data_IF_670165922419
#
_entry.id   IF_670165922419
#
_cell.length_a   1.000
_cell.length_b   1.000
_cell.length_c   1.000
_cell.angle_alpha   90.00
_cell.angle_beta   90.00
_cell.angle_gamma   90.00
#
_symmetry.space_group_name_H-M   'P 1'
#
loop_
_entity.id
_entity.type
_entity.pdbx_description
1 polymer ?
#
# COMPACT_ATOMS: atom_id res chain seq x y z
N UNK A 1 54.22 13.72 41.30
CA UNK A 1 53.53 13.27 42.15
C UNK A 1 52.28 12.36 41.95
N UNK A 2 52.07 11.21 41.30
CA UNK A 2 51.14 10.41 40.87
C UNK A 2 50.16 10.30 41.28
N UNK A 3 48.69 10.84 40.86
CA UNK A 3 47.08 11.36 41.30
C UNK A 3 46.44 10.52 40.25
N UNK A 4 46.25 9.29 40.38
CA UNK A 4 45.07 8.42 39.38
C UNK A 4 44.09 8.36 40.40
N UNK A 5 42.67 9.05 40.00
CA UNK A 5 41.34 9.00 40.00
C UNK A 5 40.57 9.03 38.74
N UNK A 6 40.01 7.49 38.82
CA UNK A 6 39.15 6.94 38.24
C UNK A 6 37.82 7.50 37.49
N UNK A 7 37.94 7.33 36.24
CA UNK A 7 37.12 7.57 35.52
C UNK A 7 35.40 7.29 35.77
N UNK A 8 34.57 7.70 35.83
CA UNK A 8 33.02 6.85 35.59
C UNK A 8 32.96 7.31 34.21
N UNK A 9 32.79 5.85 33.68
CA UNK A 9 32.21 5.26 32.09
C UNK A 9 30.83 5.99 31.87
N UNK A 10 30.47 7.08 31.40
CA UNK A 10 29.17 7.32 31.84
C UNK A 10 28.64 6.40 30.08
N UNK A 11 27.94 5.16 30.17
CA UNK A 11 27.51 4.12 29.79
C UNK A 11 26.45 4.77 29.66
N UNK A 12 26.20 5.38 28.53
CA UNK A 12 25.08 5.92 27.61
C UNK A 12 24.39 5.00 26.77
N UNK A 13 23.47 3.61 27.36
CA UNK A 13 22.89 2.91 26.66
C UNK A 13 21.39 4.03 25.94
N UNK A 14 21.65 4.26 24.51
CA UNK A 14 20.88 4.51 23.91
C UNK A 14 19.88 3.86 23.96
N UNK A 15 19.01 3.27 24.23
CA UNK A 15 17.85 2.45 24.50
C UNK A 15 17.30 2.41 22.78
N UNK A 16 17.38 2.12 21.55
CA UNK A 16 16.82 2.20 20.82
C UNK A 16 15.89 1.45 20.59
N UNK A 17 14.50 2.61 21.08
CA UNK A 17 13.10 2.05 21.20
C UNK A 17 12.70 1.87 19.73
N UNK A 18 12.38 1.29 18.79
CA UNK A 18 11.39 0.85 17.41
C UNK A 18 10.34 1.86 18.20
N UNK A 19 10.22 3.41 17.97
CA UNK A 19 8.91 3.57 18.10
C UNK A 19 7.85 3.36 16.70
N UNK A 20 6.78 2.24 17.46
CA UNK A 20 5.94 2.13 16.19
C UNK A 20 4.88 3.14 16.57
N UNK A 21 5.25 4.43 16.06
CA UNK A 21 4.40 5.14 15.84
C UNK A 21 2.74 5.00 15.17
N UNK A 22 1.68 4.58 16.29
CA UNK A 22 0.73 4.26 15.65
C UNK A 22 -0.52 6.17 15.48
N UNK A 23 0.15 6.79 14.55
CA UNK A 23 -0.23 7.62 14.28
C UNK A 23 -1.91 7.44 12.77
N UNK A 24 -2.99 7.02 13.22
CA UNK A 24 -3.71 6.59 11.89
C UNK A 24 -3.54 7.11 11.26
N UNK A 25 -4.44 6.48 9.50
CA UNK A 25 -4.84 6.58 8.62
C UNK A 25 -3.54 7.93 8.01
N UNK A 26 -2.41 8.38 8.02
CA UNK A 26 -1.31 8.81 7.38
C UNK A 26 -1.86 9.01 6.01
N UNK A 27 -2.01 9.48 4.81
CA UNK A 27 -1.93 9.79 3.93
C UNK A 27 -0.67 9.55 3.80
N UNK A 28 0.98 9.27 3.75
CA UNK A 28 2.23 9.11 3.53
C UNK A 28 3.12 9.53 2.31
N UNK A 29 2.99 10.59 2.05
CA UNK A 29 3.65 10.74 0.48
C UNK A 29 5.00 10.72 0.34
N UNK A 30 5.69 9.61 -0.84
CA UNK A 30 6.81 10.31 -1.43
C UNK A 30 6.39 9.52 -2.55
N UNK A 31 6.51 10.53 -3.61
CA UNK A 31 6.86 10.50 -5.27
C UNK A 31 7.96 9.57 -5.24
N UNK A 32 7.97 8.02 -4.95
CA UNK A 32 8.76 7.29 -5.60
C UNK A 32 8.08 7.92 -7.40
N UNK A 33 9.12 7.89 -8.19
CA UNK A 33 8.83 8.10 -9.76
C UNK A 33 8.43 6.78 -9.84
N UNK A 34 7.57 5.81 -9.64
CA UNK A 34 7.37 4.26 -10.22
C UNK A 34 7.47 4.82 -11.61
N UNK A 35 7.78 4.13 -12.57
CA UNK A 35 7.64 4.89 -13.72
C UNK A 35 6.46 4.02 -14.09
N UNK A 36 5.90 4.62 -15.54
CA UNK A 36 4.63 4.76 -15.62
C UNK A 36 4.20 2.94 -15.88
N UNK A 37 5.22 2.51 -16.96
CA UNK A 37 5.56 1.29 -16.89
C UNK A 37 5.36 0.73 -16.02
N UNK A 38 5.92 0.52 -14.81
CA UNK A 38 6.14 -0.52 -14.04
C UNK A 38 5.32 -0.25 -13.10
N UNK A 39 4.81 1.04 -13.22
CA UNK A 39 2.93 1.71 -11.93
C UNK A 39 1.87 0.41 -12.44
N UNK A 40 1.56 0.63 -13.82
CA UNK A 40 0.83 0.03 -14.77
C UNK A 40 0.67 -1.75 -14.57
N UNK A 41 2.29 -2.19 -14.78
CA UNK A 41 2.57 -3.70 -14.36
C UNK A 41 2.01 -4.06 -13.05
N UNK A 42 2.61 -3.56 -11.53
CA UNK A 42 1.94 -3.83 -10.56
C UNK A 42 0.75 -3.31 -9.96
N UNK A 43 -0.03 -2.51 -10.43
CA UNK A 43 -1.30 -2.49 -10.72
C UNK A 43 -2.03 -3.50 -11.01
N UNK A 44 -1.79 -3.75 -12.45
CA UNK A 44 -2.29 -5.11 -12.68
C UNK A 44 -1.96 -6.33 -12.39
N UNK A 45 -1.09 -6.69 -11.39
CA UNK A 45 -0.79 -8.11 -10.56
C UNK A 45 -1.35 -7.86 -9.30
N UNK A 46 -1.66 -6.54 -8.27
CA UNK A 46 -2.16 -6.29 -7.18
C UNK A 46 -3.65 -6.36 -7.71
N UNK A 47 -4.55 -6.02 -8.50
CA UNK A 47 -5.61 -5.78 -9.02
C UNK A 47 -6.21 -7.48 -9.37
N UNK A 48 -5.49 -8.33 -9.78
CA UNK A 48 -6.20 -9.47 -9.77
C UNK A 48 -5.65 -10.04 -8.18
N UNK A 49 -4.65 -9.98 -7.46
CA UNK A 49 -4.70 -10.34 -6.17
C UNK A 49 -5.71 -9.86 -5.40
N UNK A 50 -6.40 -8.86 -5.93
CA UNK A 50 -7.25 -8.69 -5.00
C UNK A 50 -8.90 -8.85 -5.64
N UNK A 51 -9.14 -9.00 -6.81
CA UNK A 51 -10.29 -9.89 -7.66
C UNK A 51 -9.99 -11.40 -6.96
N UNK A 52 -9.17 -12.23 -6.99
CA UNK A 52 -9.04 -13.42 -6.33
C UNK A 52 -9.29 -13.36 -4.97
N UNK A 53 -8.96 -12.58 -4.54
CA UNK A 53 -9.66 -12.98 -2.60
C UNK A 53 -10.69 -11.47 -2.54
N UNK A 54 -12.14 -10.97 -3.35
CA UNK A 54 -12.70 -10.50 -2.98
C UNK A 54 -13.96 -11.55 -3.70
N UNK A 55 -13.98 -12.60 -4.18
CA UNK A 55 -14.36 -13.41 -4.98
C UNK A 55 -15.60 -13.70 -5.43
N UNK A 56 -15.70 -11.99 -5.84
CA UNK A 56 -16.75 -11.66 -6.60
C UNK A 56 -16.01 -10.11 -6.81
N UNK A 57 -17.30 -9.67 -8.04
CA UNK A 57 -17.00 -8.14 -8.66
C UNK A 57 -18.26 -7.78 -8.85
N UNK A 58 -19.18 -8.11 -7.75
CA UNK A 58 -20.40 -7.62 -8.22
C UNK A 58 -20.82 -6.19 -7.48
N UNK A 59 -19.73 -5.95 -6.35
CA UNK A 59 -19.50 -5.59 -5.07
C UNK A 59 -18.95 -4.00 -5.55
N UNK A 60 -19.24 -2.74 -6.00
CA UNK A 60 -18.50 -1.44 -6.44
C UNK A 60 -17.52 -1.30 -5.42
N UNK A 61 -16.41 -0.71 -5.97
CA UNK A 61 -15.23 -0.16 -5.42
C UNK A 61 -15.21 1.57 -5.04
N UNK A 62 -15.08 1.96 -3.92
CA UNK A 62 -14.31 3.14 -4.08
C UNK A 62 -12.83 3.27 -3.83
N UNK A 63 -12.35 3.91 -4.33
CA UNK A 63 -10.55 3.89 -4.82
C UNK A 63 -10.82 4.85 -3.84
N UNK A 64 -9.69 5.28 -3.28
CA UNK A 64 -9.55 6.44 -2.61
C UNK A 64 -8.20 6.86 -3.44
N UNK A 65 -8.73 7.30 -4.76
CA UNK A 65 -7.84 7.95 -5.91
C UNK A 65 -6.99 9.45 -5.54
N UNK A 66 -5.15 9.14 -5.99
CA UNK A 66 -4.59 10.35 -5.94
C UNK A 66 -4.65 11.06 -7.17
N UNK A 67 -3.53 12.18 -7.67
CA UNK A 67 -3.32 12.24 -9.11
C UNK A 67 -2.06 11.60 -9.41
N UNK A 68 -1.93 10.16 -8.90
CA UNK A 68 -0.69 9.32 -9.50
C UNK A 68 -0.86 8.21 -10.91
N UNK A 69 -0.25 8.26 -11.44
CA UNK A 69 -0.03 7.15 -12.31
C UNK A 69 -0.71 5.56 -12.04
N UNK A 70 0.17 5.24 -10.81
CA UNK A 70 -0.58 4.31 -9.99
C UNK A 70 -1.59 4.62 -9.78
N UNK A 71 -2.20 5.46 -9.23
CA UNK A 71 -3.46 5.40 -9.14
C UNK A 71 -4.76 5.51 -10.29
N UNK A 72 -4.57 5.92 -11.78
CA UNK A 72 -4.72 6.39 -12.86
C UNK A 72 -5.08 4.52 -13.47
N UNK A 73 -3.79 3.39 -13.37
CA UNK A 73 -3.57 2.51 -13.71
C UNK A 73 -4.09 1.14 -12.63
N UNK A 74 -4.31 1.41 -11.47
CA UNK A 74 -5.49 0.73 -10.30
C UNK A 74 -6.20 0.82 -10.79
N UNK A 75 -6.84 2.04 -10.96
CA UNK A 75 -8.22 2.37 -11.40
C UNK A 75 -9.18 0.89 -12.35
N UNK A 76 -7.97 1.20 -13.63
CA UNK A 76 -7.87 0.87 -14.53
C UNK A 76 -7.89 -0.83 -14.92
N UNK A 77 -6.97 -1.46 -13.91
CA UNK A 77 -6.79 -2.42 -13.87
C UNK A 77 -7.97 -3.06 -12.71
N UNK A 78 -8.49 -2.78 -12.18
CA UNK A 78 -10.01 -3.28 -10.83
C UNK A 78 -11.24 -2.85 -12.14
N UNK A 79 -11.06 -2.18 -13.08
CA UNK A 79 -12.10 -2.06 -14.23
C UNK A 79 -12.26 -3.47 -15.02
N UNK A 80 -10.59 -3.28 -15.71
CA UNK A 80 -10.37 -4.68 -16.28
C UNK A 80 -10.97 -6.02 -15.73
N UNK A 81 -10.00 -6.16 -14.49
CA UNK A 81 -11.07 -7.34 -13.94
C UNK A 81 -12.45 -7.10 -13.69
N UNK A 82 -13.38 -6.42 -14.26
CA UNK A 82 -14.73 -6.35 -13.79
C UNK A 82 -15.62 -5.70 -12.67
N UNK A 83 -14.81 -5.39 -11.85
CA UNK A 83 -15.20 -3.90 -10.73
C UNK A 83 -15.89 -2.65 -11.81
N UNK A 84 -17.21 -2.83 -10.71
CA UNK A 84 -17.35 -1.16 -11.14
C UNK A 84 -16.48 -0.18 -9.90
N UNK A 85 -16.05 0.67 -10.29
CA UNK A 85 -15.51 1.80 -9.83
C UNK A 85 -16.43 3.28 -9.39
N UNK A 86 -16.60 3.64 -8.31
CA UNK A 86 -17.31 4.74 -7.86
C UNK A 86 -16.63 6.13 -7.77
N UNK A 87 -16.89 7.37 -7.82
CA UNK A 87 -15.96 8.62 -7.72
C UNK A 87 -16.84 8.84 -6.52
N UNK A 88 -16.49 10.01 -5.60
CA UNK A 88 -16.77 10.59 -4.72
C UNK A 88 -18.44 10.89 -3.77
N UNK A 89 -18.58 11.08 -5.52
CA UNK A 89 -20.23 11.86 -5.30
C UNK A 89 -21.02 11.02 -5.54
N UNK A 90 -20.96 9.61 -6.32
CA UNK A 90 -22.13 8.62 -6.62
C UNK A 90 -22.28 7.71 -5.19
N UNK A 91 -21.59 7.65 -4.15
CA UNK A 91 -21.49 6.30 -2.93
C UNK A 91 -22.85 7.03 -2.48
N UNK A 92 -22.96 8.39 -2.45
CA UNK A 92 -24.21 8.77 -1.42
C UNK A 92 -25.76 8.76 -1.85
N UNK A 93 -25.61 8.06 -3.45
CA UNK A 93 -26.94 7.83 -3.90
C UNK A 93 -27.46 6.36 -4.14
N UNK A 94 -26.52 5.24 -3.92
CA UNK A 94 -26.83 4.35 -3.62
C UNK A 94 -27.82 3.90 -2.14
N UNK A 95 -29.25 4.47 -2.30
CA UNK A 95 -29.97 4.15 -0.92
C UNK A 95 -30.48 2.62 -0.80
N UNK A 96 -30.17 2.00 -2.35
CA UNK A 96 -31.04 0.68 -2.39
C UNK A 96 -29.92 -0.76 -2.85
N UNK A 97 -28.47 -0.04 -2.90
CA UNK A 97 -27.14 -0.75 -3.51
C UNK A 97 -26.64 -1.70 -2.27
N UNK A 98 -25.78 -2.50 -2.24
CA UNK A 98 -24.81 -3.04 -1.75
C UNK A 98 -23.73 -1.88 -1.21
N UNK A 99 -23.42 -1.72 0.10
CA UNK A 99 -22.32 -0.68 0.48
C UNK A 99 -21.11 -0.63 -0.35
N UNK A 100 -20.67 0.29 -1.05
CA UNK A 100 -19.49 0.25 -1.74
C UNK A 100 -17.92 -0.47 -1.10
N UNK A 101 -17.37 -1.20 -1.15
CA UNK A 101 -15.76 -1.85 -0.51
C UNK A 101 -14.92 -0.25 -0.98
N UNK A 102 -14.24 0.30 0.33
CA UNK A 102 -13.33 1.37 0.05
C UNK A 102 -12.33 0.52 -0.02
N UNK A 103 -11.65 0.90 -1.09
CA UNK A 103 -9.92 0.57 -1.20
C UNK A 103 -8.79 1.78 -1.03
N UNK A 104 -8.01 1.36 -0.18
CA UNK A 104 -7.15 2.61 -0.49
C UNK A 104 -5.71 1.64 -0.58
N UNK A 105 -4.72 2.54 -1.05
CA UNK A 105 -3.18 1.93 -1.31
C UNK A 105 -2.34 2.85 -1.21
N UNK A 106 -0.99 2.19 -0.38
CA UNK A 106 0.06 2.94 -0.11
C UNK A 106 1.28 2.41 -0.84
N UNK A 107 1.92 3.01 -1.55
CA UNK A 107 3.18 2.63 -2.15
C UNK A 107 4.54 3.37 -1.21
N UNK A 108 5.72 2.13 -1.13
CA UNK A 108 6.99 2.86 -0.69
C UNK A 108 7.63 1.99 -1.18
N UNK A 109 8.72 3.02 -2.11
CA UNK A 109 10.31 2.12 -2.25
C UNK A 109 11.31 2.36 -2.21
N UNK A 110 12.21 1.66 -1.81
CA UNK A 110 13.51 1.39 -1.08
C UNK A 110 14.28 0.64 -1.82
N UNK A 111 15.68 1.56 -2.30
CA UNK A 111 16.55 -0.08 -3.07
C UNK A 111 16.50 -0.56 -4.12
N UNK A 112 15.79 -0.04 -5.26
CA UNK A 112 14.88 -0.46 -6.47
C UNK A 112 14.07 -0.96 -6.42
N UNK A 113 13.57 -1.89 -4.93
CA UNK A 113 12.42 -2.32 -4.76
C UNK A 113 11.05 -1.40 -4.28
N UNK A 114 9.85 -1.40 -4.80
CA UNK A 114 8.39 -0.95 -4.37
C UNK A 114 7.72 -1.88 -3.78
N UNK A 115 7.37 -1.60 -2.46
CA UNK A 115 6.24 -2.23 -1.67
C UNK A 115 5.08 -1.77 -2.18
N UNK A 116 3.93 -2.46 -2.34
CA UNK A 116 2.42 -2.14 -2.26
C UNK A 116 1.67 -2.69 -1.16
N UNK A 117 1.05 -1.83 -0.94
CA UNK A 117 -0.35 -2.48 -0.22
C UNK A 117 -1.74 -1.93 -0.53
N UNK A 118 -2.74 -2.70 -0.58
CA UNK A 118 -4.12 -2.81 -0.84
C UNK A 118 -4.49 -2.74 0.78
N UNK A 119 -5.87 -2.50 1.04
CA UNK A 119 -6.53 -2.21 2.48
C UNK A 119 -8.19 -1.88 2.04
N UNK A 120 -8.60 -2.79 2.49
CA UNK A 120 -10.56 -2.81 2.92
C UNK A 120 -10.51 -2.48 4.60
N UNK A 121 -11.77 -2.73 4.85
CA UNK A 121 -12.07 -2.50 5.94
C UNK A 121 -11.89 -3.77 6.28
N UNK A 122 -12.02 -5.08 6.01
CA UNK A 122 -11.83 -6.79 5.92
C UNK A 122 -10.92 -7.00 5.64
N UNK A 123 -10.15 -6.67 4.28
CA UNK A 123 -8.77 -7.28 3.59
C UNK A 123 -7.55 -6.24 4.02
N UNK A 124 -6.44 -6.86 3.85
CA UNK A 124 -5.01 -6.34 2.88
C UNK A 124 -4.16 -7.30 2.50
N UNK A 125 -3.77 -6.80 1.28
CA UNK A 125 -2.95 -7.44 0.45
C UNK A 125 -1.59 -6.49 0.57
N UNK A 126 -0.66 -7.34 0.30
CA UNK A 126 1.12 -6.83 -0.01
C UNK A 126 1.63 -7.38 -0.62
N UNK A 127 2.84 -6.61 -0.91
CA UNK A 127 3.73 -7.45 -2.17
C UNK A 127 4.94 -6.32 -2.80
N UNK A 128 6.41 -6.86 -1.69
CA UNK A 128 7.25 -5.90 -2.68
C UNK A 128 7.61 -6.83 -4.26
N UNK A 129 7.93 -5.59 -5.04
CA UNK A 129 8.27 -5.81 -6.58
C UNK A 129 9.96 -5.02 -6.30
N UNK A 130 10.49 -5.86 -7.52
CA UNK A 130 11.40 -5.51 -8.07
C UNK A 130 11.38 -4.75 -9.05
N UNK A 131 12.05 -3.30 -9.41
CA UNK A 131 11.95 -2.25 -10.59
C UNK A 131 13.38 -2.36 -11.36
N UNK A 132 13.58 -2.91 -12.07
CA UNK A 132 14.40 -2.68 -13.28
C UNK A 132 14.31 -2.54 -14.53
N UNK A 133 14.79 -1.54 -14.85
CA UNK A 133 14.25 -0.76 -16.28
C UNK A 133 13.31 -1.19 -16.65
N UNK A 134 12.48 -0.13 -15.93
CA UNK A 134 10.76 -0.07 -15.83
C UNK A 134 10.18 -1.12 -15.95
N UNK A 135 10.75 -2.28 -15.45
CA UNK A 135 9.94 -3.72 -15.09
C UNK A 135 10.11 -3.86 -13.89
N UNK A 136 8.46 -3.72 -13.72
CA UNK A 136 8.35 -4.50 -11.96
C UNK A 136 7.79 -6.02 -12.01
N UNK A 137 9.03 -6.38 -11.35
CA UNK A 137 8.94 -8.21 -10.66
C UNK A 137 8.21 -8.87 -9.60
N UNK A 138 7.57 -9.37 -9.10
CA UNK A 138 7.05 -10.12 -7.89
C UNK A 138 8.79 -10.40 -7.26
N UNK A 139 9.03 -9.17 -5.94
CA UNK A 139 9.79 -10.16 -4.97
C UNK A 139 9.94 -10.33 -3.77
N UNK A 140 8.64 -10.36 -3.30
CA UNK A 140 8.00 -11.41 -2.29
C UNK A 140 7.08 -12.02 -2.90
N UNK A 141 6.61 -13.28 -2.03
CA UNK A 141 4.96 -13.67 -1.78
C UNK A 141 3.93 -12.55 -1.42
N UNK A 142 2.74 -12.95 -1.88
CA UNK A 142 1.34 -12.19 -1.55
C UNK A 142 1.64 -12.45 -0.01
N UNK A 143 1.26 -11.27 0.72
CA UNK A 143 0.93 -10.75 2.37
C UNK A 143 -0.50 -10.67 2.12
N UNK A 144 -1.36 -11.70 2.87
CA UNK A 144 -2.48 -11.69 2.80
C UNK A 144 -3.00 -11.25 4.36
N UNK A 145 -4.15 -10.74 4.73
CA UNK A 145 -4.23 -10.19 6.03
C UNK A 145 -5.82 -9.90 6.19
N UNK A 146 -6.80 -10.90 6.85
CA UNK A 146 -8.23 -11.10 6.64
C UNK A 146 -8.85 -10.43 8.25
N UNK A 147 -9.32 -9.54 8.33
CA UNK A 147 -10.14 -8.86 9.63
C UNK A 147 -11.28 -9.47 9.86
N UNK A 148 -11.46 -10.18 11.23
CA UNK A 148 -12.73 -10.77 11.47
C UNK A 148 -13.73 -9.78 12.29
#
# INVERSE_FOLDING_TARGET
MLRRCLLPIAFCLSLAGCQSATDGLTTSAASVDVTEPAASAIAGDMAGRFAEQAGSTATPIRLKKDSSDFAVSLESALKGWGFSIIGDEKATSAKDGPKPVEVAYSIVASDGQVLVRLSTDTLELGRAYSVTNGVATPASPLSLMKRN
#
